data_IF_225266362615
#
_entry.id   IF_225266362615
#
_cell.length_a   1.000
_cell.length_b   1.000
_cell.length_c   1.000
_cell.angle_alpha   90.00
_cell.angle_beta   90.00
_cell.angle_gamma   90.00
#
_symmetry.space_group_name_H-M   'P 1'
#
loop_
_entity.id
_entity.type
_entity.pdbx_description
1 polymer ?
#
# COMPACT_ATOMS: atom_id res chain seq x y z
N UNK A 1 -0.69 -18.95 12.80
CA UNK A 1 -2.04 -18.28 12.16
C UNK A 1 -3.13 -19.11 12.34
N UNK A 2 -4.12 -19.28 13.02
CA UNK A 2 -5.21 -19.89 13.03
C UNK A 2 -6.35 -19.19 11.60
N UNK A 3 -6.62 -20.48 10.95
CA UNK A 3 -7.22 -20.89 10.44
C UNK A 3 -8.88 -20.37 10.12
N UNK A 4 -9.56 -19.32 10.12
CA UNK A 4 -10.97 -18.96 10.99
C UNK A 4 -11.87 -19.57 9.74
N UNK A 5 -12.75 -20.38 9.75
CA UNK A 5 -13.40 -21.05 8.62
C UNK A 5 -14.06 -20.08 8.24
N UNK A 6 -14.47 -20.45 6.59
CA UNK A 6 -15.49 -19.58 6.15
C UNK A 6 -17.19 -19.69 6.87
N UNK A 7 -17.36 -21.06 7.53
CA UNK A 7 -18.52 -21.45 8.56
C UNK A 7 -18.87 -20.25 9.38
N UNK A 8 -17.55 -19.74 10.13
CA UNK A 8 -17.37 -19.17 11.74
C UNK A 8 -17.76 -17.63 10.92
N UNK A 9 -16.79 -17.36 10.15
CA UNK A 9 -17.34 -15.78 9.38
C UNK A 9 -18.60 -15.51 9.05
N UNK A 10 -19.33 -16.41 8.42
CA UNK A 10 -21.02 -16.17 8.08
C UNK A 10 -21.63 -16.85 9.34
N UNK A 11 -21.49 -17.10 10.59
CA UNK A 11 -21.99 -17.43 11.56
C UNK A 11 -22.03 -16.31 12.57
N UNK A 12 -21.12 -15.27 12.86
CA UNK A 12 -20.65 -14.20 12.81
C UNK A 12 -21.58 -12.94 12.14
N UNK A 13 -21.77 -13.18 11.42
CA UNK A 13 -22.75 -11.79 10.16
C UNK A 13 -23.82 -12.15 10.89
N UNK A 14 -24.45 -13.22 10.77
CA UNK A 14 -25.80 -13.90 11.27
C UNK A 14 -26.25 -13.19 12.69
N UNK A 15 -25.00 -13.07 13.74
CA UNK A 15 -25.91 -12.80 15.26
C UNK A 15 -25.39 -11.41 15.76
N UNK A 16 -24.80 -10.73 14.64
CA UNK A 16 -24.09 -9.01 15.14
C UNK A 16 -25.17 -8.42 15.04
N UNK A 17 -25.53 -7.41 16.22
CA UNK A 17 -26.44 -6.89 16.40
C UNK A 17 -26.34 -5.24 15.47
N UNK A 18 -24.82 -5.23 15.28
CA UNK A 18 -24.24 -4.15 14.82
C UNK A 18 -24.61 -4.03 13.52
N UNK A 19 -25.38 -5.11 12.55
CA UNK A 19 -25.31 -5.43 11.13
C UNK A 19 -26.73 -4.81 10.95
N UNK A 20 -27.55 -4.07 10.40
CA UNK A 20 -28.52 -3.76 9.95
C UNK A 20 -29.68 -5.16 8.75
N UNK A 21 -30.60 -5.41 8.94
CA UNK A 21 -31.16 -6.29 7.82
C UNK A 21 -31.01 -5.51 6.44
N UNK A 22 -29.91 -5.84 5.82
CA UNK A 22 -29.70 -6.11 4.25
C UNK A 22 -30.61 -5.12 3.90
N UNK A 23 -31.08 -3.54 3.42
CA UNK A 23 -31.97 -3.21 2.95
C UNK A 23 -32.58 -3.62 1.38
N UNK A 24 -31.74 -4.70 1.08
CA UNK A 24 -32.57 -5.22 -0.39
C UNK A 24 -32.33 -6.68 0.28
N UNK A 25 -33.38 -7.23 0.33
CA UNK A 25 -33.52 -8.20 -0.36
C UNK A 25 -33.41 -9.51 -1.20
N UNK A 26 -31.90 -9.02 -1.69
CA UNK A 26 -30.83 -10.19 -2.36
C UNK A 26 -30.85 -10.93 -1.72
N UNK A 27 -31.42 -12.21 -2.30
CA UNK A 27 -31.07 -13.49 -1.93
C UNK A 27 -30.28 -14.40 -1.48
N UNK A 28 -28.64 -13.52 -1.27
CA UNK A 28 -27.32 -14.03 -1.24
C UNK A 28 -27.10 -14.66 0.20
N UNK A 29 -27.14 -14.53 1.38
CA UNK A 29 -26.84 -15.16 2.48
C UNK A 29 -27.40 -16.43 2.38
N UNK A 30 -28.33 -16.64 2.10
CA UNK A 30 -28.80 -17.97 1.54
C UNK A 30 -27.63 -18.73 0.66
N UNK A 31 -27.64 -17.84 -0.22
CA UNK A 31 -26.55 -18.03 -1.87
C UNK A 31 -25.10 -18.74 -1.14
N UNK A 32 -24.89 -17.58 -0.34
CA UNK A 32 -23.04 -18.16 0.04
C UNK A 32 -23.07 -19.15 0.72
N UNK A 33 -23.80 -19.32 1.62
CA UNK A 33 -23.73 -20.49 2.33
C UNK A 33 -23.83 -22.20 1.62
N UNK A 34 -25.30 -22.02 0.74
CA UNK A 34 -25.31 -23.24 -0.66
C UNK A 34 -24.22 -22.93 -1.94
N UNK A 35 -23.78 -21.96 -1.99
CA UNK A 35 -22.26 -21.98 -2.77
C UNK A 35 -21.31 -22.71 -2.16
N UNK A 36 -21.18 -22.28 -1.18
CA UNK A 36 -20.21 -22.80 -0.30
C UNK A 36 -19.94 -24.74 -0.16
N UNK A 37 -21.63 -24.99 0.41
CA UNK A 37 -21.90 -26.21 0.01
C UNK A 37 -21.41 -27.00 -1.23
N UNK A 38 -22.13 -26.49 -2.54
CA UNK A 38 -21.99 -26.74 -3.77
C UNK A 38 -20.88 -26.61 -3.66
N UNK A 39 -19.65 -25.82 -3.70
CA UNK A 39 -18.31 -25.94 -3.77
C UNK A 39 -17.46 -26.97 -3.30
N UNK A 40 -18.31 -27.23 -1.86
CA UNK A 40 -17.94 -28.74 -1.12
C UNK A 40 -17.99 -29.95 -1.69
N UNK A 41 -19.20 -29.75 -2.51
CA UNK A 41 -19.83 -31.38 -3.07
C UNK A 41 -18.57 -31.05 -4.32
N UNK A 42 -18.84 -30.16 -5.48
CA UNK A 42 -17.44 -30.01 -6.53
C UNK A 42 -16.31 -30.66 -5.86
N UNK A 43 -15.49 -30.61 -5.21
CA UNK A 43 -14.03 -30.92 -4.64
C UNK A 43 -14.29 -32.41 -4.47
N UNK A 44 -15.23 -32.45 -3.81
CA UNK A 44 -15.70 -34.27 -3.48
C UNK A 44 -15.69 -34.77 -4.84
N UNK A 45 -16.86 -34.75 -5.77
CA UNK A 45 -16.75 -35.46 -6.73
C UNK A 45 -15.55 -34.94 -7.91
N UNK A 46 -14.85 -34.25 -7.56
CA UNK A 46 -13.92 -33.91 -8.80
C UNK A 46 -11.93 -34.65 -8.23
N UNK A 47 -12.27 -35.78 -6.79
CA UNK A 47 -11.33 -36.38 -6.68
C UNK A 47 -10.74 -37.93 -8.00
N UNK A 48 -11.76 -38.15 -8.55
CA UNK A 48 -11.76 -39.25 -9.65
C UNK A 48 -10.82 -38.32 -10.59
N UNK A 49 -10.28 -37.12 -10.69
CA UNK A 49 -9.33 -36.19 -11.28
C UNK A 49 -9.94 -36.07 -13.35
N UNK A 50 -11.66 -36.60 -13.33
CA UNK A 50 -11.77 -35.73 -14.15
C UNK A 50 -12.03 -34.63 -14.67
N UNK A 51 -11.59 -33.85 -15.70
CA UNK A 51 -11.53 -32.71 -16.17
C UNK A 51 -12.49 -31.57 -16.43
N UNK A 52 -13.79 -32.47 -16.69
CA UNK A 52 -15.20 -31.59 -16.13
C UNK A 52 -15.82 -31.25 -14.73
N UNK A 53 -15.11 -32.21 -14.05
CA UNK A 53 -15.93 -32.07 -12.66
C UNK A 53 -14.43 -30.87 -12.04
N UNK A 54 -13.26 -30.99 -12.46
CA UNK A 54 -12.08 -30.13 -11.91
C UNK A 54 -12.47 -28.47 -13.18
N UNK A 55 -12.64 -28.67 -13.76
CA UNK A 55 -13.17 -27.39 -14.58
C UNK A 55 -14.66 -26.40 -13.57
N UNK A 56 -15.73 -27.63 -13.19
CA UNK A 56 -16.93 -27.29 -12.34
C UNK A 56 -16.41 -26.58 -10.92
N UNK A 57 -15.53 -27.38 -10.45
CA UNK A 57 -15.22 -26.90 -9.18
C UNK A 57 -14.55 -26.23 -9.01
N UNK A 58 -13.78 -24.63 -10.12
CA UNK A 58 -12.89 -23.86 -10.67
C UNK A 58 -14.28 -22.69 -10.64
N UNK A 59 -15.16 -23.09 -11.25
CA UNK A 59 -16.10 -21.97 -11.44
C UNK A 59 -17.01 -21.72 -10.29
N UNK A 60 -17.08 -23.10 -9.35
CA UNK A 60 -18.40 -22.78 -7.79
C UNK A 60 -16.76 -22.21 -7.26
N UNK A 61 -15.76 -22.58 -7.35
CA UNK A 61 -14.81 -21.61 -6.40
C UNK A 61 -14.84 -19.99 -7.00
N UNK A 62 -14.96 -19.88 -7.71
CA UNK A 62 -15.20 -18.61 -8.41
C UNK A 62 -16.63 -17.92 -8.20
N UNK A 63 -17.45 -18.39 -7.99
CA UNK A 63 -18.51 -17.88 -7.74
C UNK A 63 -18.41 -17.70 -6.11
N UNK A 64 -18.14 -18.91 -5.27
CA UNK A 64 -17.56 -18.10 -3.96
C UNK A 64 -17.08 -17.16 -3.61
N UNK A 65 -15.90 -16.90 -3.86
CA UNK A 65 -15.16 -15.58 -3.64
C UNK A 65 -15.81 -14.17 -4.50
N UNK A 66 -16.51 -14.49 -5.41
CA UNK A 66 -17.64 -13.43 -5.86
C UNK A 66 -18.39 -12.58 -4.64
N UNK A 67 -18.94 -13.60 -4.26
CA UNK A 67 -19.68 -13.40 -2.98
C UNK A 67 -19.13 -13.22 -2.19
N UNK A 68 -18.18 -13.74 -1.25
CA UNK A 68 -17.12 -12.92 -0.64
C UNK A 68 -16.64 -11.88 -0.55
N UNK A 69 -16.21 -11.46 -1.62
CA UNK A 69 -16.36 -9.99 -2.09
C UNK A 69 -17.36 -9.11 -2.24
N UNK A 70 -18.53 -9.61 -2.71
CA UNK A 70 -19.82 -8.66 -2.72
C UNK A 70 -19.54 -8.34 -0.88
N UNK A 71 -19.72 -9.20 0.21
CA UNK A 71 -20.36 -9.49 0.95
C UNK A 71 -19.11 -8.18 1.90
N UNK A 72 -17.63 -8.29 1.72
CA UNK A 72 -16.68 -7.46 2.50
C UNK A 72 -17.04 -6.13 1.80
N UNK A 73 -17.66 -5.46 0.30
CA UNK A 73 -17.63 -4.57 0.24
C UNK A 73 -18.56 -3.99 1.33
N UNK A 74 -20.04 -5.14 1.70
CA UNK A 74 -21.10 -4.09 2.36
C UNK A 74 -20.29 -4.42 3.83
N UNK A 75 -19.50 -5.00 4.44
CA UNK A 75 -19.38 -4.64 5.41
C UNK A 75 -18.53 -3.40 5.37
N UNK A 76 -17.48 -3.35 4.49
CA UNK A 76 -16.63 -2.28 4.77
C UNK A 76 -17.95 -0.31 4.63
N UNK A 77 -19.33 -0.74 3.61
CA UNK A 77 -19.90 0.38 3.56
C UNK A 77 -20.99 0.55 4.84
N UNK A 78 -21.00 -0.82 5.80
CA UNK A 78 -21.95 -0.59 6.78
C UNK A 78 -20.62 0.06 7.89
N UNK A 79 -19.28 -0.19 7.79
CA UNK A 79 -18.33 -0.36 8.96
C UNK A 79 -18.36 1.43 9.11
N UNK A 80 -18.28 2.04 7.66
CA UNK A 80 -17.97 3.62 7.78
C UNK A 80 -16.52 4.22 8.15
N UNK A 81 -15.51 3.12 8.17
CA UNK A 81 -14.26 3.35 8.65
C UNK A 81 -13.99 2.78 10.05
N UNK A 82 -14.71 2.46 11.01
CA UNK A 82 -14.92 1.40 11.90
C UNK A 82 -14.14 0.19 11.78
N UNK A 83 -13.17 0.00 12.50
CA UNK A 83 -11.92 -1.36 12.25
C UNK A 83 -13.15 -2.65 12.87
N UNK A 84 -13.58 -1.94 14.36
CA UNK A 84 -14.14 -2.69 15.24
C UNK A 84 -15.57 -3.35 14.24
N UNK A 85 -16.22 -2.72 13.86
CA UNK A 85 -16.95 -3.57 13.11
C UNK A 85 -16.57 -4.72 12.06
N UNK A 86 -15.58 -4.04 11.52
CA UNK A 86 -15.31 -5.11 10.54
C UNK A 86 -14.38 -6.50 11.09
N UNK A 87 -13.67 -6.26 12.46
CA UNK A 87 -13.66 -7.45 13.05
C UNK A 87 -14.39 -8.23 13.71
N UNK A 88 -15.46 -7.58 13.95
CA UNK A 88 -16.60 -7.96 14.48
C UNK A 88 -17.59 -9.10 13.44
N UNK A 89 -17.64 -8.78 12.31
CA UNK A 89 -17.59 -9.48 10.67
C UNK A 89 -17.02 -10.79 10.67
N UNK A 90 -15.75 -10.45 11.16
CA UNK A 90 -14.59 -11.76 11.35
C UNK A 90 -14.02 -11.80 9.59
N UNK A 91 -13.99 -10.47 9.32
CA UNK A 91 -13.14 -10.14 8.45
C UNK A 91 -11.68 -9.43 8.79
N UNK A 92 -10.21 -9.92 8.15
CA UNK A 92 -9.30 -8.78 8.81
C UNK A 92 -9.04 -7.85 7.91
N UNK A 93 -8.97 -6.26 8.86
CA UNK A 93 -8.68 -5.53 7.93
C UNK A 93 -7.31 -5.37 7.64
N UNK A 94 -7.17 -4.54 6.60
CA UNK A 94 -5.95 -4.30 5.83
C UNK A 94 -5.27 -3.01 6.92
N UNK A 95 -3.80 -3.58 6.78
CA UNK A 95 -3.12 -2.84 7.68
C UNK A 95 -3.21 -1.84 7.23
N UNK A 96 -3.11 -0.44 8.53
CA UNK A 96 -3.05 1.06 8.01
C UNK A 96 -1.84 1.67 7.89
N UNK A 97 -1.35 2.39 6.36
CA UNK A 97 -0.07 2.76 6.35
C UNK A 97 0.87 3.20 8.00
N UNK A 98 1.64 2.89 8.59
CA UNK A 98 2.33 3.59 9.62
C UNK A 98 2.93 4.72 9.43
N UNK A 99 3.04 5.57 9.85
CA UNK A 99 4.44 6.75 9.13
C UNK A 99 5.67 6.00 9.63
N UNK A 100 6.11 6.31 8.61
CA UNK A 100 7.07 5.93 8.82
C UNK A 100 8.61 7.12 9.12
N UNK A 101 9.34 7.40 10.26
CA UNK A 101 9.89 8.48 10.79
C UNK A 101 11.32 8.67 9.92
N UNK A 102 11.06 9.54 9.36
CA UNK A 102 12.42 9.68 8.35
C UNK A 102 13.43 10.68 9.51
N UNK A 103 14.76 10.66 8.97
CA UNK A 103 15.70 10.72 9.52
C UNK A 103 16.49 11.87 8.81
N UNK A 104 17.33 12.49 9.17
CA UNK A 104 17.84 13.75 8.62
C UNK A 104 19.49 13.01 7.95
N UNK A 105 19.37 13.21 6.50
CA UNK A 105 20.35 12.61 5.50
C UNK A 105 21.92 12.57 6.22
N UNK A 106 22.63 11.41 6.36
CA UNK A 106 24.10 11.59 6.83
C UNK A 106 25.50 11.39 5.57
N UNK A 107 26.11 11.98 5.60
CA UNK A 107 27.46 11.68 4.94
C UNK A 107 27.37 12.32 3.49
N UNK A 108 26.76 13.57 3.17
CA UNK A 108 27.10 14.36 2.25
C UNK A 108 28.03 14.34 1.48
N UNK A 109 28.36 13.92 0.32
CA UNK A 109 29.59 13.60 -0.97
C UNK A 109 28.97 14.44 -1.97
N UNK A 110 30.00 14.84 -2.37
CA UNK A 110 29.94 15.63 -4.03
C UNK A 110 31.47 15.72 -4.42
N UNK A 111 31.11 14.82 -5.71
CA UNK A 111 32.44 14.24 -6.78
C UNK A 111 31.93 14.93 -7.52
N UNK A 112 33.03 14.82 -8.61
CA UNK A 112 32.74 15.37 -9.76
C UNK A 112 32.70 14.16 -10.74
N UNK A 113 31.66 14.59 -11.91
CA UNK A 113 31.32 13.40 -12.90
C UNK A 113 32.15 13.29 -14.19
N UNK A 114 33.22 14.00 -14.31
CA UNK A 114 33.86 14.20 -15.49
C UNK A 114 33.46 15.08 -16.41
N UNK A 115 32.18 16.01 -16.59
CA UNK A 115 31.71 16.69 -17.04
C UNK A 115 31.79 18.09 -16.56
N UNK A 116 32.18 19.16 -16.85
CA UNK A 116 32.45 20.57 -16.83
C UNK A 116 31.16 21.42 -16.44
N UNK A 117 30.67 21.98 -15.63
CA UNK A 117 29.69 22.39 -14.82
C UNK A 117 28.54 20.87 -14.42
N UNK A 118 28.70 19.77 -13.90
CA UNK A 118 28.07 18.83 -13.35
C UNK A 118 28.83 18.25 -12.37
N UNK A 119 27.72 18.27 -11.12
CA UNK A 119 28.41 17.27 -10.35
C UNK A 119 27.75 15.98 -9.41
N UNK A 120 27.98 15.41 -8.69
CA UNK A 120 27.50 14.16 -8.36
C UNK A 120 27.52 14.03 -6.96
N UNK A 121 25.96 14.79 -6.57
CA UNK A 121 25.34 14.79 -4.90
C UNK A 121 25.46 13.40 -4.47
N UNK A 122 25.83 12.75 -3.60
CA UNK A 122 25.57 11.98 -2.97
C UNK A 122 25.09 11.55 -1.93
N UNK A 123 23.97 11.12 -1.06
CA UNK A 123 23.96 11.02 0.68
C UNK A 123 23.59 9.37 1.06
N UNK A 124 24.01 9.36 2.08
CA UNK A 124 23.71 7.75 2.53
C UNK A 124 21.99 7.86 2.18
N UNK A 125 21.51 6.43 1.91
CA UNK A 125 19.91 5.85 1.67
C UNK A 125 19.52 6.13 3.46
N UNK A 126 18.54 7.15 3.20
CA UNK A 126 17.54 7.18 4.17
C UNK A 126 16.48 6.23 4.18
N UNK A 127 15.97 5.11 5.06
CA UNK A 127 14.97 4.19 5.47
C UNK A 127 13.72 5.08 5.66
N UNK A 128 12.98 4.39 4.24
CA UNK A 128 10.87 5.45 4.53
C UNK A 128 11.18 6.82 3.92
N UNK A 129 12.44 7.12 3.20
CA UNK A 129 12.70 8.39 1.88
C UNK A 129 11.68 7.89 0.91
N UNK A 130 11.18 8.94 0.71
CA UNK A 130 10.07 8.57 -1.01
C UNK A 130 10.75 9.93 -2.03
N UNK A 131 11.44 10.82 -1.75
CA UNK A 131 12.56 11.50 -2.45
C UNK A 131 13.70 12.09 -1.59
N UNK A 132 14.68 12.67 -2.43
CA UNK A 132 15.65 14.02 -1.87
C UNK A 132 15.36 15.24 -2.54
N UNK A 133 15.36 15.93 -1.99
CA UNK A 133 15.86 17.40 -2.29
C UNK A 133 17.02 17.99 -2.09
N UNK A 134 17.38 18.20 -3.25
CA UNK A 134 18.74 19.17 -3.32
C UNK A 134 18.64 20.37 -3.41
N UNK A 135 19.39 21.13 -2.76
CA UNK A 135 19.21 22.45 -2.70
C UNK A 135 20.62 23.18 -2.38
N UNK A 136 20.72 24.41 -3.69
CA UNK A 136 22.33 24.79 -3.86
C UNK A 136 22.01 25.82 -4.16
N UNK A 137 23.11 26.57 -3.67
CA UNK A 137 23.48 28.69 -4.13
C UNK A 137 24.61 28.73 -4.46
N UNK A 138 24.52 29.88 -4.77
CA UNK A 138 26.26 30.55 -5.37
C UNK A 138 26.50 32.22 -4.06
N UNK A 139 25.16 32.37 -3.56
CA UNK A 139 25.26 33.10 -2.51
C UNK A 139 26.41 33.00 -0.81
N UNK A 140 27.60 33.55 -0.80
CA UNK A 140 27.98 33.41 0.37
C UNK A 140 26.85 33.77 1.52
N UNK A 141 26.09 34.95 1.41
CA UNK A 141 25.34 35.14 2.39
C UNK A 141 24.18 33.71 2.95
N UNK A 142 23.75 32.85 2.01
CA UNK A 142 23.42 31.89 2.15
C UNK A 142 21.15 31.74 2.78
N UNK A 143 21.15 33.13 2.00
CA UNK A 143 19.62 33.79 2.31
C UNK A 143 18.67 32.96 1.63
N UNK A 144 17.61 32.34 2.01
CA UNK A 144 16.59 31.52 1.94
C UNK A 144 15.63 31.38 0.47
N UNK A 145 16.08 32.29 -0.12
CA UNK A 145 15.59 32.74 -1.30
C UNK A 145 16.23 32.75 -2.32
N UNK A 146 17.54 32.76 -2.38
CA UNK A 146 18.76 31.94 -3.32
C UNK A 146 18.56 30.69 -3.36
N UNK A 147 18.09 29.71 -2.84
CA UNK A 147 18.50 28.07 -3.11
C UNK A 147 17.40 28.05 -4.03
N UNK A 148 18.55 27.06 -5.06
CA UNK A 148 17.83 26.52 -6.47
C UNK A 148 17.92 24.85 -6.06
N UNK A 149 16.62 24.14 -6.15
CA UNK A 149 15.95 23.10 -5.63
C UNK A 149 16.17 21.77 -6.87
N UNK A 150 16.38 20.99 -6.38
CA UNK A 150 16.89 19.32 -7.42
C UNK A 150 16.29 18.67 -7.09
N UNK A 151 14.69 17.86 -7.19
CA UNK A 151 14.88 16.62 -6.80
C UNK A 151 14.53 15.69 -7.48
N UNK A 152 14.92 14.29 -6.90
CA UNK A 152 15.60 12.83 -7.11
C UNK A 152 15.08 12.23 -6.29
N UNK A 153 14.64 10.90 -6.75
CA UNK A 153 14.01 9.59 -5.98
C UNK A 153 14.76 8.94 -5.55
N UNK A 154 16.47 9.51 -5.98
CA UNK A 154 17.55 8.05 -5.27
C UNK A 154 18.14 9.27 -4.64
N UNK A 155 19.20 8.40 -3.84
CA UNK A 155 20.27 8.94 -2.91
C UNK A 155 21.09 9.61 -3.13
N UNK A 156 21.32 9.77 -4.66
CA UNK A 156 22.37 10.15 -5.50
C UNK A 156 21.58 11.26 -6.69
N UNK A 157 22.02 12.14 -6.74
CA UNK A 157 21.33 13.18 -7.95
C UNK A 157 22.84 13.98 -8.26
N UNK A 158 21.97 14.46 -10.04
CA UNK A 158 23.45 14.87 -10.67
C UNK A 158 22.79 16.14 -11.02
N UNK A 159 23.68 17.14 -10.33
CA UNK A 159 22.96 18.84 -10.45
C UNK A 159 23.66 19.19 -11.66
N UNK A 160 23.26 19.56 -12.74
CA UNK A 160 23.69 20.05 -13.85
C UNK A 160 23.09 21.91 -14.11
N UNK A 161 24.14 22.11 -15.22
CA UNK A 161 24.58 23.75 -15.85
C UNK A 161 25.00 24.66 -14.36
N UNK A 162 25.66 23.90 -13.72
CA UNK A 162 26.58 24.45 -13.00
C UNK A 162 28.05 25.33 -13.38
N UNK A 163 28.26 26.55 -13.27
CA UNK A 163 29.82 27.69 -13.53
C UNK A 163 30.94 26.75 -13.18
N UNK A 164 31.51 26.64 -13.75
CA UNK A 164 33.04 25.86 -13.84
C UNK A 164 33.95 26.79 -12.64
N UNK A 165 34.18 26.92 -11.85
CA UNK A 165 35.06 27.50 -11.16
C UNK A 165 34.45 28.79 -9.57
N UNK A 166 32.98 28.20 -9.82
CA UNK A 166 32.16 28.60 -8.70
C UNK A 166 32.30 28.20 -7.29
N UNK A 167 32.31 28.60 -6.36
CA UNK A 167 31.44 27.89 -5.05
C UNK A 167 30.22 28.04 -5.15
N UNK A 168 29.92 26.62 -4.78
CA UNK A 168 28.49 26.41 -4.24
C UNK A 168 28.64 25.93 -2.99
N UNK A 169 27.42 26.56 -2.28
CA UNK A 169 26.75 25.99 -1.20
C UNK A 169 25.45 24.47 -1.54
N UNK A 170 25.46 23.42 -0.56
CA UNK A 170 24.74 22.51 -0.78
C UNK A 170 23.90 21.83 0.35
N UNK A 171 22.96 21.81 0.40
CA UNK A 171 22.44 20.88 1.48
C UNK A 171 20.92 19.82 0.54
N UNK A 172 20.90 19.18 1.90
CA UNK A 172 20.20 17.63 1.15
C UNK A 172 19.11 17.98 2.11
N UNK A 173 17.81 17.79 1.67
CA UNK A 173 16.31 17.40 2.79
C UNK A 173 15.93 16.24 2.17
N UNK A 174 14.90 15.39 2.89
CA UNK A 174 14.46 14.10 2.74
C UNK A 174 13.04 14.20 2.54
N UNK A 175 12.61 13.73 1.73
CA UNK A 175 11.10 13.99 1.61
C UNK A 175 10.41 12.61 2.10
N UNK A 176 9.75 12.01 3.31
CA UNK A 176 9.23 11.03 3.47
C UNK A 176 7.70 10.21 2.67
N UNK A 177 7.39 9.48 2.75
CA UNK A 177 6.32 8.58 2.30
C UNK A 177 4.76 9.57 2.41
N UNK A 178 4.61 10.68 3.66
CA UNK A 178 3.65 11.02 3.51
C UNK A 178 3.79 12.59 3.68
N UNK A 179 4.63 12.98 2.97
CA UNK A 179 5.36 14.45 2.41
C UNK A 179 5.98 14.86 3.88
N UNK A 180 6.65 14.31 4.30
CA UNK A 180 7.41 14.69 5.61
C UNK A 180 8.56 14.95 5.35
N UNK A 181 8.65 16.50 5.15
CA UNK A 181 10.20 17.26 5.01
C UNK A 181 11.23 17.32 6.08
N UNK A 182 12.45 17.00 6.15
CA UNK A 182 13.13 17.04 7.07
C UNK A 182 14.42 17.64 6.30
#
# INVERSE_FOLDING_TARGET
>A
MPSISLSTILKSNRSSTSFPAFPFAYAHHGSAGSSHSTYRAACNASRGGDRVLAGQKNKDRETVINLLHQLSHYVLMVAFGDRNVVLESGFTPTKEPETVLVTNPTNIKVTYTGQPGELLVSVKPVKGAASYMFEYTTNPEMNEGDWQRVHCTAARCKVKGLTPGATYFLRVGVIGTKEQVL
#
